data_IF_510735101787
#
_entry.id   IF_510735101787
#
_cell.length_a   1.000
_cell.length_b   1.000
_cell.length_c   1.000
_cell.angle_alpha   90.00
_cell.angle_beta   90.00
_cell.angle_gamma   90.00
#
_symmetry.space_group_name_H-M   'P 1'
#
loop_
_entity.id
_entity.type
_entity.pdbx_description
1 polymer ?
#
# COMPACT_ATOMS: atom_id res chain seq x y z
N UNK A 1 -54.25 72.90 -4.13
CA UNK A 1 -54.22 71.64 -4.01
C UNK A 1 -54.49 71.31 -5.55
N UNK A 2 -53.57 70.73 -6.00
CA UNK A 2 -52.67 69.08 -5.13
C UNK A 2 -51.67 68.44 -6.56
N UNK A 3 -50.61 68.34 -6.71
CA UNK A 3 -49.50 67.86 -6.39
C UNK A 3 -49.25 67.08 -7.97
N UNK A 4 -48.25 67.83 -8.73
CA UNK A 4 -47.62 67.24 -9.87
C UNK A 4 -46.52 66.18 -8.90
N UNK A 5 -47.23 64.75 -9.99
CA UNK A 5 -46.54 63.89 -9.40
C UNK A 5 -45.09 63.44 -10.27
N UNK A 6 -43.83 63.68 -9.58
CA UNK A 6 -42.76 63.35 -10.02
C UNK A 6 -42.81 61.77 -10.10
N UNK A 7 -42.68 61.18 -11.36
CA UNK A 7 -42.23 60.00 -11.42
C UNK A 7 -40.56 59.58 -11.02
N UNK A 8 -40.31 59.02 -10.01
CA UNK A 8 -39.18 58.04 -9.60
C UNK A 8 -38.58 57.30 -11.05
N UNK A 9 -37.64 57.45 -11.86
CA UNK A 9 -37.23 56.65 -12.68
C UNK A 9 -35.88 56.10 -11.94
N UNK A 10 -35.86 55.09 -11.36
CA UNK A 10 -35.10 54.07 -10.94
C UNK A 10 -34.51 53.52 -12.05
N UNK A 11 -33.18 54.42 -12.20
CA UNK A 11 -32.04 53.45 -13.23
C UNK A 11 -31.48 52.39 -12.20
N UNK A 12 -31.82 51.59 -13.48
CA UNK A 12 -31.50 49.89 -13.20
C UNK A 12 -30.28 49.76 -14.05
N UNK A 13 -28.87 50.29 -12.89
CA UNK A 13 -27.81 50.42 -13.55
C UNK A 13 -27.62 48.61 -13.88
N UNK A 14 -27.67 48.28 -14.96
CA UNK A 14 -27.34 47.09 -15.83
C UNK A 14 -25.92 47.32 -15.39
N UNK A 15 -25.12 46.62 -14.79
CA UNK A 15 -23.32 46.32 -14.36
C UNK A 15 -23.48 45.17 -15.86
N UNK A 16 -23.23 45.14 -16.75
CA UNK A 16 -22.42 43.88 -17.59
C UNK A 16 -21.19 44.07 -17.63
N UNK A 17 -20.89 42.50 -17.35
CA UNK A 17 -19.10 42.04 -17.40
C UNK A 17 -18.31 42.60 -18.73
N UNK A 18 -17.09 42.94 -18.75
CA UNK A 18 -16.93 43.24 -19.61
C UNK A 18 -15.54 42.02 -20.24
N UNK A 19 -15.52 41.99 -21.28
CA UNK A 19 -14.63 41.18 -21.95
C UNK A 19 -13.19 40.72 -20.93
N UNK A 20 -12.38 41.98 -20.82
CA UNK A 20 -11.31 42.29 -20.04
C UNK A 20 -11.59 41.51 -18.82
N UNK A 21 -12.37 41.56 -17.80
CA UNK A 21 -13.22 40.66 -16.67
C UNK A 21 -12.85 39.02 -17.00
N UNK A 22 -13.67 38.59 -17.95
CA UNK A 22 -13.40 37.37 -18.53
C UNK A 22 -11.89 37.20 -18.86
N UNK A 23 -11.19 37.56 -19.56
CA UNK A 23 -9.62 37.43 -20.00
C UNK A 23 -8.88 37.24 -18.82
N UNK A 24 -9.25 37.93 -17.89
CA UNK A 24 -8.16 37.82 -16.27
C UNK A 24 -8.17 36.66 -15.58
N UNK A 25 -9.76 36.23 -15.68
CA UNK A 25 -10.25 34.93 -14.97
C UNK A 25 -9.58 33.65 -15.50
N UNK A 26 -9.69 33.42 -17.05
CA UNK A 26 -9.45 33.05 -17.90
C UNK A 26 -7.69 32.81 -17.06
N UNK A 27 -6.43 33.79 -17.43
CA UNK A 27 -5.65 33.77 -17.33
C UNK A 27 -5.13 32.90 -15.92
N UNK A 28 -5.66 33.77 -14.84
CA UNK A 28 -5.55 32.87 -13.65
C UNK A 28 -6.16 31.48 -13.33
N UNK A 29 -7.12 31.44 -14.02
CA UNK A 29 -7.17 29.91 -14.03
C UNK A 29 -6.31 29.16 -14.64
N UNK A 30 -5.62 29.45 -15.66
CA UNK A 30 -4.62 28.99 -16.83
C UNK A 30 -2.88 28.73 -15.94
N UNK A 31 -2.93 29.82 -14.98
CA UNK A 31 -1.82 29.70 -14.34
C UNK A 31 -2.05 29.40 -13.06
N UNK A 32 -3.31 28.79 -12.10
CA UNK A 32 -3.21 27.97 -11.15
C UNK A 32 -3.79 26.64 -11.60
N UNK A 33 -4.29 26.37 -12.81
CA UNK A 33 -3.91 24.99 -13.32
C UNK A 33 -2.63 24.19 -13.36
N UNK A 34 -2.00 25.07 -14.12
CA UNK A 34 0.03 24.59 -13.91
C UNK A 34 0.56 24.41 -12.69
N UNK A 35 -0.07 24.77 -11.18
CA UNK A 35 0.39 25.01 -9.75
C UNK A 35 -0.06 23.45 -9.33
N UNK A 36 -1.49 23.45 -9.68
CA UNK A 36 -2.17 22.21 -9.09
C UNK A 36 -2.59 20.77 -9.10
N UNK A 37 -1.13 20.36 -9.86
CA UNK A 37 -0.84 19.06 -10.31
C UNK A 37 -0.45 18.14 -9.53
N UNK A 38 -0.11 18.59 -8.22
CA UNK A 38 1.15 18.30 -7.78
C UNK A 38 1.42 16.47 -7.39
N UNK A 39 2.36 15.97 -7.52
CA UNK A 39 2.97 14.65 -7.97
C UNK A 39 2.16 13.68 -6.57
N UNK A 40 0.71 12.54 -6.70
CA UNK A 40 0.94 11.61 -5.60
C UNK A 40 1.67 10.40 -6.11
N UNK A 41 2.51 10.39 -7.12
CA UNK A 41 2.67 8.94 -7.51
C UNK A 41 3.86 8.75 -7.22
N UNK A 42 4.73 9.10 -6.23
CA UNK A 42 5.95 8.59 -5.53
C UNK A 42 5.69 8.22 -3.78
N UNK A 43 4.45 8.65 -3.13
CA UNK A 43 4.68 8.30 -2.22
C UNK A 43 4.20 7.09 -1.10
N UNK A 44 3.45 5.99 -3.09
CA UNK A 44 2.84 4.89 -2.40
C UNK A 44 3.91 3.75 -2.66
N UNK A 45 4.90 4.27 -3.19
CA UNK A 45 6.12 3.38 -3.54
C UNK A 45 7.08 2.69 -1.96
N UNK A 46 6.91 3.87 -1.58
CA UNK A 46 7.93 3.69 -0.09
C UNK A 46 6.94 2.94 0.68
N UNK A 47 5.65 3.51 1.46
CA UNK A 47 4.71 2.94 1.93
C UNK A 47 4.71 1.41 1.52
N UNK A 48 4.47 1.33 0.05
CA UNK A 48 4.24 -0.20 0.09
C UNK A 48 5.55 -1.11 0.62
N UNK A 49 6.83 -0.60 0.06
CA UNK A 49 7.67 -0.89 0.85
C UNK A 49 8.01 -1.72 2.09
N UNK A 50 7.22 -0.54 2.84
CA UNK A 50 7.63 -0.33 3.94
C UNK A 50 6.41 -1.56 4.61
N UNK A 51 5.41 -1.38 4.20
CA UNK A 51 3.95 -2.29 4.49
C UNK A 51 4.69 -4.00 4.21
N UNK A 52 5.71 -4.15 3.26
CA UNK A 52 5.86 -5.50 3.07
C UNK A 52 6.86 -5.77 3.67
N UNK A 53 7.92 -5.33 4.25
CA UNK A 53 9.06 -5.01 5.74
C UNK A 53 7.81 -5.51 7.01
N UNK A 54 6.80 -4.89 7.49
CA UNK A 54 6.47 -4.85 8.77
C UNK A 54 5.76 -6.65 8.45
N UNK A 55 4.95 -6.65 7.07
CA UNK A 55 4.52 -8.24 6.36
C UNK A 55 5.30 -9.17 7.03
N UNK A 56 6.71 -8.97 6.61
CA UNK A 56 7.62 -10.12 6.59
C UNK A 56 8.18 -10.19 8.41
N UNK A 57 7.90 -9.16 9.22
CA UNK A 57 8.62 -9.54 10.83
C UNK A 57 7.41 -10.17 11.26
N UNK A 58 6.26 -9.68 10.57
CA UNK A 58 4.72 -10.44 11.57
C UNK A 58 4.84 -11.88 10.87
N UNK A 59 5.46 -12.68 9.66
CA UNK A 59 5.43 -13.40 9.82
C UNK A 59 6.56 -14.53 10.31
N UNK A 60 7.77 -13.74 10.38
CA UNK A 60 8.66 -13.95 11.53
C UNK A 60 8.85 -14.12 12.73
N UNK A 61 7.84 -13.54 13.48
CA UNK A 61 7.09 -13.52 14.41
C UNK A 61 6.13 -15.11 14.38
N UNK A 62 5.62 -15.45 13.41
CA UNK A 62 4.31 -16.28 13.58
C UNK A 62 5.22 -17.69 13.34
N UNK A 63 6.22 -17.45 12.81
CA UNK A 63 7.81 -18.75 12.61
C UNK A 63 8.45 -19.07 14.01
N UNK A 64 8.86 -17.95 14.40
CA UNK A 64 9.57 -17.94 15.77
C UNK A 64 8.26 -18.97 16.79
N UNK A 65 6.84 -18.48 16.72
CA UNK A 65 6.07 -18.56 17.64
C UNK A 65 5.94 -20.71 17.43
N UNK A 66 5.61 -21.04 15.93
CA UNK A 66 5.68 -22.11 15.59
C UNK A 66 7.09 -23.16 15.94
N UNK A 67 8.21 -22.28 15.86
CA UNK A 67 9.38 -23.03 16.23
C UNK A 67 9.26 -23.35 17.36
N UNK A 68 8.74 -22.64 18.55
CA UNK A 68 8.67 -22.30 20.04
C UNK A 68 8.00 -23.56 20.22
N UNK A 69 6.64 -23.76 19.96
CA UNK A 69 5.62 -25.10 20.15
C UNK A 69 6.28 -26.05 19.87
N UNK A 70 7.08 -26.25 18.78
CA UNK A 70 7.10 -28.05 17.87
C UNK A 70 8.76 -28.10 17.84
N UNK A 71 9.87 -27.36 17.37
CA UNK A 71 11.08 -27.25 17.76
C UNK A 71 11.51 -26.91 16.42
N UNK A 72 10.87 -26.55 15.48
CA UNK A 72 11.41 -26.92 14.03
C UNK A 72 10.33 -25.73 13.23
N UNK A 73 11.06 -25.39 12.25
CA UNK A 73 10.54 -24.29 11.13
C UNK A 73 9.76 -25.09 10.22
N UNK A 74 7.98 -24.64 9.73
CA UNK A 74 7.72 -25.56 8.61
C UNK A 74 8.70 -25.62 7.23
N UNK A 75 8.94 -26.88 6.50
CA UNK A 75 9.45 -27.08 5.57
C UNK A 75 9.39 -26.33 4.32
N UNK A 76 9.64 -25.91 3.44
CA UNK A 76 9.65 -25.48 1.63
C UNK A 76 8.09 -25.90 1.35
N UNK A 77 7.75 -27.17 1.22
CA UNK A 77 6.77 -27.97 1.08
C UNK A 77 5.46 -27.79 1.69
N UNK A 78 5.37 -27.20 3.02
CA UNK A 78 4.52 -26.79 3.43
C UNK A 78 4.01 -25.55 3.68
N UNK A 79 5.01 -24.78 3.37
CA UNK A 79 4.73 -23.10 3.06
C UNK A 79 4.30 -22.40 4.27
N UNK A 80 3.98 -21.33 3.78
CA UNK A 80 3.61 -20.35 5.08
C UNK A 80 1.91 -20.73 5.31
N UNK A 81 1.58 -21.82 4.43
CA UNK A 81 0.21 -22.29 5.27
C UNK A 81 0.04 -22.92 6.44
N UNK A 82 1.80 -23.32 6.70
CA UNK A 82 1.18 -24.23 7.97
C UNK A 82 1.38 -22.94 9.47
N UNK A 83 1.68 -21.85 8.77
CA UNK A 83 1.00 -21.23 9.99
C UNK A 83 -0.75 -20.66 9.72
N UNK A 84 -1.09 -20.93 9.25
CA UNK A 84 -2.87 -20.80 9.27
C UNK A 84 -3.45 -22.18 9.77
N UNK A 85 -3.15 -23.67 9.21
CA UNK A 85 -3.70 -24.67 9.13
C UNK A 85 -2.45 -26.14 9.82
N UNK A 86 -2.93 -26.85 10.29
CA UNK A 86 -1.92 -27.98 10.32
C UNK A 86 -1.46 -28.66 9.14
N UNK A 87 -0.25 -28.24 8.54
CA UNK A 87 0.00 -28.85 7.65
C UNK A 87 0.15 -30.59 7.45
N UNK A 88 -0.28 -30.64 6.12
CA UNK A 88 -0.66 -32.32 5.89
C UNK A 88 0.68 -33.10 5.15
N UNK A 89 1.51 -32.29 4.77
CA UNK A 89 2.39 -32.62 4.10
C UNK A 89 3.82 -32.57 4.93
N UNK A 90 4.87 -33.13 4.77
CA UNK A 90 6.35 -33.18 5.25
C UNK A 90 5.97 -33.82 7.35
N UNK A 91 6.92 -32.90 7.56
CA UNK A 91 7.22 -33.17 9.38
C UNK A 91 5.57 -32.62 9.91
N UNK A 92 5.50 -33.81 10.61
CA UNK A 92 3.91 -32.99 11.42
C UNK A 92 4.73 -32.64 12.71
N UNK A 93 4.21 -31.17 12.93
CA UNK A 93 3.84 -31.17 14.39
C UNK A 93 2.97 -31.23 15.37
N UNK A 94 3.58 -31.40 16.79
CA UNK A 94 3.06 -32.20 17.64
C UNK A 94 2.24 -31.84 18.68
N UNK A 95 2.55 -30.28 19.25
CA UNK A 95 2.37 -29.38 19.37
C UNK A 95 1.40 -27.81 18.97
N UNK A 96 1.06 -28.02 17.74
CA UNK A 96 0.22 -27.57 17.09
C UNK A 96 -0.70 -26.76 17.47
N UNK A 97 -0.88 -25.20 17.70
CA UNK A 97 -1.56 -24.11 18.05
C UNK A 97 -2.76 -24.13 17.74
N UNK A 98 -4.23 -24.68 18.77
CA UNK A 98 -5.14 -24.83 18.09
C UNK A 98 -5.71 -22.94 17.13
N UNK A 99 -6.02 -23.09 16.23
CA UNK A 99 -6.16 -21.65 15.86
C UNK A 99 -5.37 -21.14 14.92
N UNK A 100 -3.97 -22.35 14.79
CA UNK A 100 -2.85 -22.04 13.86
C UNK A 100 -2.05 -20.38 14.84
N UNK A 101 -1.11 -20.14 13.64
CA UNK A 101 0.00 -18.55 13.86
C UNK A 101 -0.49 -17.68 13.52
N UNK A 102 -1.23 -17.77 12.74
CA UNK A 102 -1.25 -16.52 11.53
C UNK A 102 -2.64 -16.61 10.87
N UNK A 103 -4.14 -15.55 11.19
CA UNK A 103 -5.51 -16.14 10.71
C UNK A 103 -5.32 -16.36 9.26
N UNK A 104 -4.21 -15.57 8.52
CA UNK A 104 -4.64 -15.62 7.24
C UNK A 104 -2.64 -15.41 6.86
N UNK A 105 -2.48 -15.82 5.39
CA UNK A 105 -1.12 -15.35 4.97
C UNK A 105 -1.54 -14.42 4.55
N UNK A 106 -0.69 -13.46 4.59
CA UNK A 106 -0.85 -12.24 4.19
C UNK A 106 -0.39 -12.14 2.39
N UNK A 107 -1.24 -11.35 1.47
CA UNK A 107 0.03 -10.97 0.66
C UNK A 107 0.90 -10.07 0.50
N UNK A 108 1.84 -9.55 0.03
CA UNK A 108 2.62 -8.17 -0.41
C UNK A 108 1.92 -7.17 -0.84
N UNK A 109 2.28 -6.03 -0.68
CA UNK A 109 1.84 -5.08 -0.96
C UNK A 109 1.34 -4.66 -2.66
N UNK A 110 1.33 -5.65 -3.48
CA UNK A 110 1.45 -5.62 -5.13
C UNK A 110 0.58 -6.86 -5.60
N UNK A 111 0.51 -7.50 -3.91
CA UNK A 111 -0.84 -8.10 -4.26
C UNK A 111 -0.46 -9.80 -4.59
N UNK A 112 1.25 -10.09 -4.92
CA UNK A 112 1.68 -11.43 -5.08
C UNK A 112 1.73 -11.87 -3.74
N UNK A 113 2.09 -13.25 -3.34
CA UNK A 113 2.52 -14.01 -2.48
C UNK A 113 3.87 -14.07 -1.86
N UNK A 114 4.35 -14.13 -0.79
CA UNK A 114 5.46 -13.85 -0.05
C UNK A 114 6.42 -15.84 -0.91
N UNK A 115 7.28 -15.53 -1.03
CA UNK A 115 8.21 -16.45 -1.45
C UNK A 115 8.63 -17.21 -0.02
N UNK A 116 8.89 -18.40 0.62
CA UNK A 116 9.47 -18.58 1.79
C UNK A 116 10.26 -20.32 1.31
N UNK A 117 11.56 -20.42 1.81
CA UNK A 117 12.53 -21.31 1.62
C UNK A 117 12.71 -21.65 2.77
N UNK A 118 12.85 -22.91 3.10
CA UNK A 118 13.71 -23.73 4.45
C UNK A 118 13.68 -24.85 4.19
N UNK A 119 15.19 -25.20 4.19
CA UNK A 119 16.27 -24.34 4.81
C UNK A 119 16.77 -23.37 4.02
N UNK A 120 16.71 -21.86 4.60
CA UNK A 120 17.50 -20.77 3.75
C UNK A 120 18.79 -20.77 3.46
N UNK A 121 18.70 -19.71 2.23
CA UNK A 121 20.56 -19.71 1.93
C UNK A 121 21.20 -18.60 3.07
N UNK A 122 20.73 -17.79 4.00
CA UNK A 122 20.92 -16.74 4.53
C UNK A 122 20.24 -17.15 6.04
N UNK A 123 20.09 -18.06 6.41
CA UNK A 123 19.51 -18.54 7.87
C UNK A 123 18.93 -19.70 8.32
N UNK A 124 18.07 -19.77 8.90
CA UNK A 124 17.34 -21.07 9.25
C UNK A 124 16.01 -21.31 8.07
N UNK A 125 15.62 -19.70 7.49
CA UNK A 125 14.84 -19.58 6.44
C UNK A 125 14.83 -17.98 5.85
N UNK A 126 14.18 -18.37 4.71
CA UNK A 126 14.47 -17.02 3.81
C UNK A 126 12.66 -16.52 3.43
N UNK A 127 12.48 -16.15 3.66
CA UNK A 127 11.14 -14.88 2.84
C UNK A 127 11.72 -13.69 2.19
N UNK A 128 10.64 -13.54 1.12
CA UNK A 128 11.05 -12.69 0.18
C UNK A 128 10.04 -12.11 -0.88
N UNK A 129 9.32 -10.97 -1.55
CA UNK A 129 8.80 -10.22 -1.64
C UNK A 129 9.46 -9.78 -3.22
N UNK A 130 8.94 -10.20 -4.41
CA UNK A 130 9.57 -9.59 -5.57
C UNK A 130 9.02 -8.71 -6.78
N UNK A 131 8.74 -7.33 -5.55
CA UNK A 131 8.24 -6.18 -5.68
C UNK A 131 6.84 -6.39 -6.66
N UNK A 132 6.71 -5.58 -7.34
CA UNK A 132 5.37 -5.21 -8.42
C UNK A 132 5.43 -6.32 -9.47
N UNK A 133 6.75 -6.79 -10.07
CA UNK A 133 6.83 -7.63 -11.38
C UNK A 133 6.50 -9.01 -10.51
N UNK A 134 6.60 -9.21 -9.15
CA UNK A 134 6.38 -10.72 -9.05
C UNK A 134 7.90 -11.71 -9.42
N UNK A 135 9.03 -10.89 -10.07
CA UNK A 135 10.11 -11.98 -10.00
C UNK A 135 11.34 -11.30 -9.11
N UNK A 136 12.12 -12.45 -8.94
CA UNK A 136 13.14 -12.05 -8.82
C UNK A 136 14.34 -11.09 -9.43
N UNK A 137 14.80 -9.72 -8.38
CA UNK A 137 15.62 -8.96 -9.03
C UNK A 137 14.91 -7.90 -9.03
N UNK A 138 15.44 -7.03 -9.96
CA UNK A 138 14.12 -5.70 -10.19
C UNK A 138 15.26 -4.39 -9.33
N UNK A 139 14.62 -3.30 -10.02
CA UNK A 139 15.16 -1.76 -8.96
C UNK A 139 14.01 -1.22 -9.03
N UNK A 140 13.87 0.10 -8.24
CA UNK A 140 12.83 1.01 -8.25
C UNK A 140 11.45 0.07 -7.28
N UNK A 141 10.36 -0.36 -7.68
CA UNK A 141 9.00 -0.94 -7.51
C UNK A 141 9.13 -2.08 -7.40
N UNK A 142 9.70 -2.81 -8.47
CA UNK A 142 10.53 -4.12 -8.67
C UNK A 142 11.52 -4.63 -7.34
N UNK A 143 11.97 -4.03 -7.03
CA UNK A 143 13.17 -4.43 -6.09
C UNK A 143 12.69 -5.29 -5.35
N UNK A 144 13.52 -6.40 -5.22
CA UNK A 144 12.61 -7.26 -3.79
C UNK A 144 13.29 -6.86 -2.90
N UNK A 145 12.40 -7.30 -1.80
CA UNK A 145 12.31 -7.17 -0.53
C UNK A 145 12.63 -8.40 0.45
N UNK A 146 13.51 -8.59 1.10
CA UNK A 146 14.46 -10.19 1.63
C UNK A 146 14.57 -9.68 3.28
N UNK A 147 14.04 -10.84 4.36
CA UNK A 147 14.42 -10.62 5.38
C UNK A 147 15.64 -10.60 5.95
N UNK A 148 16.35 -11.03 5.21
CA UNK A 148 18.02 -10.75 5.79
C UNK A 148 18.36 -9.77 5.52
N UNK A 149 17.89 -9.07 4.32
CA UNK A 149 18.51 -7.60 3.99
C UNK A 149 17.67 -6.31 5.12
N UNK A 150 16.59 -6.58 6.09
CA UNK A 150 16.22 -5.47 6.85
C UNK A 150 16.56 -5.56 8.33
N UNK A 151 16.81 -4.29 8.33
CA UNK A 151 17.81 -4.20 9.34
C UNK A 151 16.86 -4.27 10.41
#
# INVERSE_FOLDING_TARGET
>A
MEVKRMRDRRLRDRAGFTLIEIMVVIVILGLLAALVVPKLIGRTEEAKKTQSRVQIKSIEQALELFKLDNGFFPGTDQGLEALVRLPEAGRAPKNYRKGGYLDRVPKDPWGNPYVYVSPGSHGDYDISSYGADGVAGGEGEDADINSWETP
#
